data_IF_439517464397
#
_entry.id   IF_439517464397
#
_cell.length_a   1.000
_cell.length_b   1.000
_cell.length_c   1.000
_cell.angle_alpha   90.00
_cell.angle_beta   90.00
_cell.angle_gamma   90.00
#
_symmetry.space_group_name_H-M   'P 1'
#
loop_
_entity.id
_entity.type
_entity.pdbx_description
1 polymer ?
#
# COMPACT_ATOMS: atom_id res chain seq x y z
N UNK A 1 2.42 -24.85 -14.63
CA UNK A 1 0.68 -24.36 -14.78
C UNK A 1 0.84 -22.91 -15.17
N UNK A 2 -0.29 -22.91 -16.15
CA UNK A 2 -0.78 -21.43 -15.75
C UNK A 2 -1.80 -20.68 -14.76
N UNK A 3 -2.08 -19.61 -14.59
CA UNK A 3 -2.93 -18.75 -13.34
C UNK A 3 -4.30 -19.55 -13.42
N UNK A 4 -4.93 -19.88 -14.85
CA UNK A 4 -6.01 -19.93 -14.98
C UNK A 4 -6.07 -21.52 -13.98
N UNK A 5 -4.88 -22.56 -14.58
CA UNK A 5 -4.82 -24.07 -14.51
C UNK A 5 -4.94 -24.14 -13.11
N UNK A 6 -4.19 -23.29 -12.49
CA UNK A 6 -3.86 -23.28 -10.88
C UNK A 6 -5.20 -22.71 -9.96
N UNK A 7 -5.50 -21.65 -10.29
CA UNK A 7 -6.93 -21.13 -9.94
C UNK A 7 -7.94 -22.66 -9.54
N UNK A 8 -8.34 -23.13 -10.77
CA UNK A 8 -9.45 -24.33 -10.68
C UNK A 8 -9.18 -25.43 -10.03
N UNK A 9 -7.42 -25.31 -9.76
CA UNK A 9 -6.83 -26.66 -8.94
C UNK A 9 -6.66 -26.33 -7.46
N UNK A 10 -6.32 -24.85 -6.85
CA UNK A 10 -5.57 -24.41 -5.58
C UNK A 10 -6.74 -23.25 -5.08
N UNK A 11 -6.76 -23.28 -3.91
CA UNK A 11 -7.71 -21.99 -3.19
C UNK A 11 -7.05 -21.10 -3.52
N UNK A 12 -7.90 -19.69 -4.01
CA UNK A 12 -7.45 -18.55 -4.27
C UNK A 12 -5.86 -18.04 -3.07
N UNK A 13 -6.56 -18.34 -2.11
CA UNK A 13 -5.26 -17.99 -1.04
C UNK A 13 -3.53 -18.64 -1.68
N UNK A 14 -3.73 -19.92 -1.95
CA UNK A 14 -2.49 -20.99 -2.29
C UNK A 14 -2.16 -20.10 -3.92
N UNK A 15 -3.02 -19.89 -4.65
CA UNK A 15 -2.34 -19.55 -5.82
C UNK A 15 -1.58 -18.24 -5.51
N UNK A 16 -2.61 -17.10 -4.77
CA UNK A 16 -1.63 -15.69 -4.44
C UNK A 16 -0.24 -16.13 -4.00
N UNK A 17 -0.43 -16.78 -2.87
CA UNK A 17 0.96 -16.80 -2.23
C UNK A 17 2.17 -17.95 -3.37
N UNK A 18 1.68 -18.00 -4.34
CA UNK A 18 2.37 -19.06 -5.18
C UNK A 18 2.59 -17.73 -5.90
N UNK A 19 2.34 -16.86 -6.46
CA UNK A 19 1.97 -15.56 -7.45
C UNK A 19 3.01 -14.50 -6.74
N UNK A 20 2.89 -13.93 -5.26
CA UNK A 20 3.00 -12.97 -4.62
C UNK A 20 4.37 -13.03 -3.70
N UNK A 21 4.44 -14.16 -3.53
CA UNK A 21 5.98 -14.81 -3.03
C UNK A 21 7.33 -14.84 -3.71
N UNK A 22 8.43 -13.92 -3.10
CA UNK A 22 9.43 -13.32 -4.19
C UNK A 22 10.11 -14.83 -4.70
N UNK A 23 10.76 -15.89 -3.73
CA UNK A 23 11.10 -16.80 -3.09
C UNK A 23 10.14 -17.77 -2.63
N UNK A 24 9.05 -18.30 -3.49
CA UNK A 24 7.89 -19.02 -2.97
C UNK A 24 8.61 -20.26 -2.92
N UNK A 25 9.44 -20.98 -4.07
CA UNK A 25 10.24 -21.96 -4.74
C UNK A 25 10.72 -22.98 -3.07
N UNK A 26 11.74 -21.88 -2.79
CA UNK A 26 12.72 -21.90 -1.62
C UNK A 26 12.14 -22.34 -0.59
N UNK A 27 10.90 -21.21 -0.22
CA UNK A 27 10.36 -20.86 1.32
C UNK A 27 9.64 -22.40 1.00
N UNK A 28 8.62 -23.44 0.06
CA UNK A 28 7.93 -24.21 0.45
C UNK A 28 8.70 -25.45 0.18
N UNK A 29 9.70 -24.92 -0.07
CA UNK A 29 10.65 -26.51 0.37
C UNK A 29 11.71 -26.64 1.48
N UNK A 30 11.58 -25.14 1.99
CA UNK A 30 12.07 -24.95 3.34
C UNK A 30 11.08 -25.49 4.45
N UNK A 31 9.83 -25.95 3.97
CA UNK A 31 8.76 -26.32 4.78
C UNK A 31 8.65 -27.80 4.77
N UNK A 32 8.40 -27.90 3.28
CA UNK A 32 8.69 -29.55 3.00
C UNK A 32 9.95 -30.05 4.11
N UNK A 33 11.31 -29.75 3.96
CA UNK A 33 11.92 -29.75 4.52
C UNK A 33 11.98 -30.35 6.02
N UNK A 34 11.32 -28.97 6.67
CA UNK A 34 10.85 -29.34 7.80
C UNK A 34 10.09 -30.31 8.22
N UNK A 35 9.06 -30.64 7.89
CA UNK A 35 8.14 -31.89 8.34
C UNK A 35 9.23 -33.28 7.80
N UNK A 36 9.70 -33.14 7.00
CA UNK A 36 10.57 -34.69 6.58
C UNK A 36 11.92 -34.35 7.50
N UNK A 37 12.58 -33.63 8.02
CA UNK A 37 13.69 -33.55 9.24
C UNK A 37 12.29 -33.94 10.60
N UNK A 38 11.72 -33.38 10.95
CA UNK A 38 10.58 -33.55 12.36
C UNK A 38 10.07 -35.11 12.58
N UNK A 39 9.41 -35.63 11.06
CA UNK A 39 9.23 -37.54 10.73
C UNK A 39 10.38 -38.00 10.91
N UNK A 40 11.43 -38.04 10.31
CA UNK A 40 12.96 -38.81 10.61
C UNK A 40 13.20 -38.63 12.26
N UNK A 41 12.82 -37.57 12.98
CA UNK A 41 13.56 -37.31 14.54
C UNK A 41 12.53 -38.65 15.27
N UNK A 42 11.21 -38.50 14.92
CA UNK A 42 10.39 -38.64 15.66
C UNK A 42 9.56 -37.94 16.15
N UNK A 43 9.39 -36.81 15.89
CA UNK A 43 8.78 -35.60 16.56
C UNK A 43 6.92 -35.34 15.74
N UNK A 44 5.95 -35.67 16.46
CA UNK A 44 4.54 -35.72 16.02
C UNK A 44 5.03 -36.37 14.69
N UNK A 45 4.99 -37.58 14.47
CA UNK A 45 5.27 -37.83 13.18
C UNK A 45 3.39 -37.65 12.62
N UNK A 46 2.91 -38.36 12.79
CA UNK A 46 1.46 -38.70 12.07
C UNK A 46 1.10 -36.79 11.54
N UNK A 47 1.45 -35.96 12.60
CA UNK A 47 0.79 -34.63 12.47
C UNK A 47 1.60 -33.92 11.52
N UNK A 48 3.33 -34.12 11.14
CA UNK A 48 3.86 -34.12 10.21
C UNK A 48 3.87 -34.27 8.74
N UNK A 49 3.43 -35.85 8.83
CA UNK A 49 3.25 -36.83 7.33
C UNK A 49 2.03 -35.74 6.96
N UNK A 50 0.86 -35.77 7.89
CA UNK A 50 -0.96 -34.82 7.56
C UNK A 50 -0.25 -33.75 6.70
N UNK A 51 0.55 -32.59 7.77
CA UNK A 51 0.83 -31.46 6.78
C UNK A 51 2.10 -31.74 5.89
N UNK A 52 2.93 -33.02 5.60
CA UNK A 52 3.54 -32.61 4.61
C UNK A 52 2.53 -33.21 3.24
N UNK A 53 1.73 -34.01 3.98
CA UNK A 53 0.49 -34.34 2.79
C UNK A 53 -0.36 -33.22 1.95
N UNK A 54 -0.94 -32.27 2.75
CA UNK A 54 -1.32 -31.54 2.73
C UNK A 54 -0.91 -30.02 1.98
N UNK A 55 0.49 -30.12 1.94
CA UNK A 55 1.38 -29.03 1.75
C UNK A 55 1.67 -29.62 -0.32
N UNK A 56 2.04 -30.54 -0.42
CA UNK A 56 2.28 -31.38 -1.48
C UNK A 56 0.73 -31.72 -2.24
N UNK A 57 -0.32 -31.76 -2.01
CA UNK A 57 -1.82 -31.58 -2.81
C UNK A 57 -2.47 -30.36 -2.59
N UNK A 58 -2.55 -29.52 -2.05
CA UNK A 58 -3.44 -28.51 -1.85
C UNK A 58 -2.13 -27.05 -1.73
N UNK A 59 -0.86 -27.31 -2.27
CA UNK A 59 -0.30 -26.35 -2.17
C UNK A 59 0.88 -26.08 -4.18
N UNK A 60 0.49 -24.73 -4.85
CA UNK A 60 1.56 -25.29 -5.81
C UNK A 60 3.17 -25.55 -5.55
N UNK A 61 3.38 -26.58 -7.18
CA UNK A 61 4.68 -26.29 -6.58
C UNK A 61 5.86 -25.38 -7.04
N UNK A 62 5.36 -24.37 -7.64
CA UNK A 62 5.44 -23.40 -8.42
C UNK A 62 4.86 -21.79 -8.42
N UNK A 63 5.39 -21.32 -8.68
CA UNK A 63 4.39 -19.64 -9.39
C UNK A 63 3.95 -20.15 -10.70
N UNK A 64 2.72 -19.00 -10.86
CA UNK A 64 2.41 -19.47 -12.42
C UNK A 64 3.25 -19.09 -13.59
N UNK A 65 2.77 -19.99 -14.71
CA UNK A 65 3.66 -18.89 -15.56
C UNK A 65 2.59 -18.55 -16.61
N UNK A 66 3.58 -17.60 -17.17
CA UNK A 66 2.62 -16.59 -17.87
C UNK A 66 3.15 -16.76 -19.40
N UNK A 67 2.48 -17.48 -20.64
CA UNK A 67 3.11 -17.68 -21.56
C UNK A 67 3.24 -16.57 -22.24
N UNK A 68 2.61 -15.65 -22.51
CA UNK A 68 3.34 -13.96 -22.84
C UNK A 68 4.38 -13.50 -22.54
N UNK A 69 4.98 -13.92 -21.07
CA UNK A 69 6.38 -13.47 -20.89
C UNK A 69 7.48 -13.92 -21.65
N UNK A 70 8.54 -13.49 -21.74
CA UNK A 70 9.89 -14.30 -22.55
C UNK A 70 10.70 -15.10 -21.16
N UNK A 71 10.64 -16.47 -21.52
CA UNK A 71 11.09 -17.67 -20.97
C UNK A 71 12.39 -17.30 -20.57
N UNK A 72 13.15 -16.40 -20.60
CA UNK A 72 14.50 -16.27 -20.92
C UNK A 72 14.85 -14.55 -19.43
N UNK A 73 13.82 -14.26 -19.15
CA UNK A 73 13.40 -12.90 -17.71
C UNK A 73 14.57 -13.82 -16.68
N UNK A 74 14.80 -13.41 -15.83
CA UNK A 74 15.40 -13.39 -14.67
C UNK A 74 14.33 -14.21 -13.73
N UNK A 75 14.41 -14.79 -12.64
CA UNK A 75 13.48 -15.61 -11.46
C UNK A 75 12.57 -14.12 -10.76
N UNK A 76 13.71 -13.16 -10.29
CA UNK A 76 13.26 -11.90 -9.98
C UNK A 76 11.86 -10.68 -10.17
N UNK A 77 12.50 -10.80 -11.92
CA UNK A 77 11.89 -9.84 -12.76
C UNK A 77 10.63 -10.83 -13.36
N UNK A 78 10.53 -11.86 -13.51
CA UNK A 78 9.20 -13.12 -13.64
C UNK A 78 8.38 -12.61 -12.05
N UNK A 79 9.13 -12.51 -11.35
CA UNK A 79 8.14 -12.37 -9.80
C UNK A 79 7.78 -10.86 -10.12
N UNK A 80 8.72 -10.18 -10.02
CA UNK A 80 7.94 -8.79 -9.73
C UNK A 80 6.82 -8.05 -11.02
N UNK A 81 6.98 -8.50 -11.91
CA UNK A 81 5.85 -8.59 -13.05
C UNK A 81 4.94 -9.36 -12.74
N UNK A 82 4.86 -10.70 -11.86
CA UNK A 82 3.66 -10.67 -11.96
C UNK A 82 2.87 -10.12 -10.51
N UNK A 83 3.08 -9.65 -10.05
CA UNK A 83 3.03 -8.49 -8.52
C UNK A 83 2.79 -7.64 -9.56
N UNK A 84 2.96 -6.89 -10.47
CA UNK A 84 2.58 -5.76 -11.20
C UNK A 84 1.39 -6.17 -11.41
N UNK A 85 1.23 -7.16 -12.30
CA UNK A 85 -0.09 -7.33 -13.12
C UNK A 85 -1.17 -7.71 -12.34
N UNK A 86 -1.10 -8.69 -11.12
CA UNK A 86 -1.68 -9.05 -9.91
C UNK A 86 -2.45 -7.60 -9.34
N UNK A 87 -1.55 -6.23 -9.24
CA UNK A 87 -1.69 -5.20 -8.49
C UNK A 87 -3.06 -4.66 -9.59
N UNK A 88 -3.12 -4.85 -10.34
CA UNK A 88 -4.30 -4.51 -11.41
C UNK A 88 -5.83 -5.08 -11.91
N UNK A 89 -4.85 -6.47 -11.88
CA UNK A 89 -5.83 -7.33 -12.10
C UNK A 89 -7.57 -7.24 -10.96
N UNK A 90 -6.89 -7.26 -9.64
CA UNK A 90 -8.22 -7.35 -8.54
C UNK A 90 -9.02 -6.08 -8.53
N UNK A 91 -8.90 -4.72 -9.22
CA UNK A 91 -8.78 -3.39 -9.42
C UNK A 91 -10.58 -3.79 -10.00
N UNK A 92 -10.48 -4.63 -11.01
CA UNK A 92 -11.36 -4.88 -11.78
C UNK A 92 -12.27 -5.90 -11.39
N UNK A 93 -11.97 -6.56 -10.24
CA UNK A 93 -12.82 -7.78 -9.35
C UNK A 93 -14.02 -7.21 -8.65
N UNK A 94 -13.67 -6.79 -7.69
CA UNK A 94 -14.80 -6.80 -6.73
C UNK A 94 -15.25 -5.45 -6.30
N UNK A 95 -15.38 -4.40 -7.18
CA UNK A 95 -16.55 -2.64 -6.70
C UNK A 95 -17.33 -2.65 -8.06
N UNK A 96 -18.43 -2.55 -8.83
CA UNK A 96 -19.49 -2.44 -8.78
C UNK A 96 -19.68 -0.78 -9.66
N UNK A 97 -18.18 -0.46 -9.75
CA UNK A 97 -18.06 1.10 -10.42
C UNK A 97 -17.48 0.65 -11.98
N UNK A 98 -18.24 0.85 -13.42
CA UNK A 98 -17.94 1.35 -14.37
C UNK A 98 -16.80 2.28 -14.29
N UNK A 99 -16.14 2.14 -13.39
CA UNK A 99 -14.93 3.86 -13.78
C UNK A 99 -13.50 2.79 -14.49
N UNK A 100 -13.88 2.51 -15.72
CA UNK A 100 -12.51 2.45 -16.30
C UNK A 100 -10.96 2.26 -16.17
N UNK A 101 -10.87 1.88 -15.97
CA UNK A 101 -9.63 1.67 -14.90
C UNK A 101 -8.38 2.43 -15.89
N UNK A 102 -8.07 3.65 -14.75
CA UNK A 102 -7.47 5.17 -15.25
C UNK A 102 -6.54 4.79 -16.17
N UNK A 103 -6.85 5.16 -17.75
CA UNK A 103 -5.85 4.76 -19.08
C UNK A 103 -4.41 5.28 -18.72
N UNK A 104 -4.41 6.71 -17.92
CA UNK A 104 -2.99 6.98 -17.21
C UNK A 104 -2.17 6.21 -16.85
N UNK A 105 -2.35 5.66 -15.61
CA UNK A 105 -2.22 4.56 -14.68
C UNK A 105 -1.83 3.24 -15.71
N UNK A 106 -2.13 2.34 -16.73
CA UNK A 106 -1.79 1.82 -17.23
C UNK A 106 -0.96 2.16 -18.73
N UNK A 107 -0.67 2.69 -18.55
CA UNK A 107 0.85 3.46 -19.90
C UNK A 107 1.93 3.40 -18.60
N UNK A 108 1.66 3.79 -17.49
CA UNK A 108 3.25 3.49 -16.60
C UNK A 108 3.51 2.26 -16.61
N UNK A 109 2.17 1.55 -16.03
CA UNK A 109 2.06 -0.28 -15.96
C UNK A 109 3.00 -0.80 -17.00
N UNK A 110 2.27 -0.24 -18.36
CA UNK A 110 2.83 -1.10 -19.72
C UNK A 110 4.15 -0.54 -19.88
N UNK A 111 4.82 0.62 -20.04
CA UNK A 111 6.16 0.93 -19.90
C UNK A 111 6.71 0.15 -18.55
N UNK A 112 6.46 -0.11 -17.66
CA UNK A 112 7.65 -0.93 -16.72
C UNK A 112 7.98 -2.20 -16.85
N UNK A 113 6.83 -2.71 -17.48
CA UNK A 113 6.51 -4.58 -17.75
C UNK A 113 6.94 -4.17 -19.14
N UNK A 114 7.26 -3.79 -20.27
CA UNK A 114 7.91 -3.28 -21.25
C UNK A 114 9.67 -3.45 -21.33
N UNK A 115 9.88 -2.12 -19.99
CA UNK A 115 11.33 -2.05 -19.90
C UNK A 115 11.62 -3.57 -18.91
N UNK A 116 10.91 -4.23 -18.31
CA UNK A 116 11.42 -5.57 -17.47
C UNK A 116 11.79 -7.13 -18.61
N UNK A 117 10.81 -7.00 -19.48
CA UNK A 117 10.71 -7.70 -20.84
C UNK A 117 12.26 -7.19 -21.64
N UNK A 118 12.17 -6.08 -22.03
CA UNK A 118 13.42 -5.68 -23.01
C UNK A 118 14.91 -5.74 -21.92
N UNK A 119 14.90 -6.05 -20.78
CA UNK A 119 15.57 -5.93 -20.26
C UNK A 119 16.72 -4.96 -19.66
N UNK A 120 16.34 -3.61 -20.07
CA UNK A 120 16.32 -2.48 -19.80
C UNK A 120 16.00 -1.71 -18.10
N UNK A 121 15.33 -2.76 -17.19
CA UNK A 121 15.07 -2.91 -16.01
C UNK A 121 15.60 -4.22 -15.41
N UNK A 122 15.90 -4.06 -13.99
CA UNK A 122 16.30 -5.09 -13.66
C UNK A 122 15.41 -4.93 -11.84
N UNK A 123 15.63 -5.95 -11.45
CA UNK A 123 14.90 -6.19 -9.78
C UNK A 123 16.43 -6.03 -9.20
N UNK A 124 16.21 -5.09 -8.21
CA UNK A 124 17.30 -4.78 -7.50
C UNK A 124 17.10 -4.37 -6.08
N UNK A 125 17.36 -4.88 -4.98
CA UNK A 125 16.79 -4.44 -3.45
C UNK A 125 17.22 -3.09 -3.25
N UNK A 126 16.50 -2.28 -2.75
CA UNK A 126 16.62 -1.12 -1.92
C UNK A 126 16.72 0.08 -2.99
N UNK A 127 16.75 -0.49 -4.43
CA UNK A 127 16.67 0.55 -5.95
C UNK A 127 14.92 0.79 -6.20
N UNK A 128 14.72 1.80 -6.55
CA UNK A 128 13.68 2.35 -7.43
C UNK A 128 13.52 3.11 -8.58
N UNK A 129 12.93 2.94 -9.47
CA UNK A 129 12.86 3.90 -10.70
C UNK A 129 11.11 4.75 -10.15
N UNK A 130 11.53 6.14 -11.08
CA UNK A 130 10.21 6.90 -10.97
C UNK A 130 9.70 7.12 -12.21
N UNK A 131 7.99 7.18 -12.34
CA UNK A 131 7.81 7.12 -13.97
C UNK A 131 6.83 7.87 -14.33
N UNK A 132 6.85 8.34 -15.63
CA UNK A 132 5.71 9.39 -15.82
C UNK A 132 5.05 9.31 -17.32
N UNK A 133 3.84 9.03 -17.59
CA UNK A 133 3.36 9.32 -18.85
C UNK A 133 4.35 8.42 -20.11
N UNK A 134 5.00 6.97 -19.23
CA UNK A 134 5.09 5.74 -19.97
C UNK A 134 6.76 6.20 -19.98
N UNK A 135 7.51 6.74 -18.81
CA UNK A 135 8.92 7.34 -19.59
C UNK A 135 9.73 7.07 -18.52
N UNK A 136 10.99 6.69 -17.84
CA UNK A 136 11.58 6.31 -16.82
C UNK A 136 12.20 7.99 -16.55
N UNK A 137 11.73 8.49 -15.62
CA UNK A 137 11.91 10.39 -15.20
C UNK A 137 13.00 10.26 -14.44
N UNK A 138 12.80 9.09 -13.44
CA UNK A 138 14.50 9.32 -12.50
C UNK A 138 14.72 7.83 -12.00
N UNK A 139 16.15 7.43 -11.95
CA UNK A 139 16.06 5.88 -11.11
C UNK A 139 17.16 4.97 -12.66
N UNK A 140 17.59 4.27 -12.56
CA UNK A 140 17.33 3.35 -11.69
C UNK A 140 18.22 4.08 -10.19
N UNK A 141 17.69 4.43 -8.68
CA UNK A 141 18.31 4.79 -7.60
C UNK A 141 17.84 4.27 -6.03
N UNK A 142 19.26 4.62 -5.32
CA UNK A 142 18.72 4.13 -4.03
C UNK A 142 17.37 5.08 -3.52
N UNK A 143 16.53 3.85 -2.55
CA UNK A 143 15.64 4.39 -1.81
C UNK A 143 15.97 5.28 -1.51
N UNK A 144 17.00 5.33 0.15
CA UNK A 144 17.47 6.31 0.89
C UNK A 144 17.86 7.83 0.54
N UNK A 145 18.48 7.83 -1.27
CA UNK A 145 18.57 8.93 -1.68
C UNK A 145 17.18 9.69 -2.85
N UNK A 146 15.88 8.75 -2.62
CA UNK A 146 14.48 9.52 -3.08
C UNK A 146 13.98 10.21 -1.85
N UNK A 147 14.34 11.63 -2.29
CA UNK A 147 13.25 13.01 -1.59
C UNK A 147 11.71 12.81 -2.76
N UNK A 148 10.84 12.31 -1.68
CA UNK A 148 9.34 12.88 -2.35
C UNK A 148 9.42 14.29 -2.93
N UNK A 149 9.82 15.18 -2.36
CA UNK A 149 10.21 16.51 -2.90
C UNK A 149 10.64 16.62 -3.97
N UNK A 150 11.54 16.01 -4.56
CA UNK A 150 12.36 15.40 -5.72
C UNK A 150 10.18 15.53 -7.13
N UNK A 151 10.12 14.87 -6.64
CA UNK A 151 8.94 14.24 -7.40
C UNK A 151 7.68 15.31 -7.48
N UNK A 152 7.77 15.73 -6.45
CA UNK A 152 7.09 17.29 -6.44
C UNK A 152 7.45 18.63 -7.66
N UNK A 153 8.70 18.89 -6.89
CA UNK A 153 9.83 20.07 -7.80
C UNK A 153 9.59 19.25 -9.61
N UNK A 154 9.94 18.37 -9.62
CA UNK A 154 10.04 18.08 -11.46
C UNK A 154 8.99 17.73 -12.13
N UNK A 155 7.69 17.78 -11.37
CA UNK A 155 6.47 17.24 -12.34
C UNK A 155 5.70 18.49 -13.24
N UNK A 156 5.96 19.38 -13.07
CA UNK A 156 5.63 20.54 -14.14
C UNK A 156 6.99 20.07 -15.30
N UNK A 157 7.62 20.12 -14.97
CA UNK A 157 8.95 19.64 -16.00
C UNK A 157 8.49 18.32 -16.80
N UNK A 158 7.79 17.68 -16.38
CA UNK A 158 7.55 16.40 -16.83
C UNK A 158 6.24 16.42 -17.39
N UNK A 159 5.39 17.23 -16.96
CA UNK A 159 4.19 17.49 -17.47
C UNK A 159 4.37 18.33 -19.27
N UNK A 160 5.02 19.41 -19.00
CA UNK A 160 5.81 20.00 -19.65
C UNK A 160 6.24 18.88 -21.25
N UNK A 161 7.15 18.25 -20.88
CA UNK A 161 8.02 17.31 -21.59
C UNK A 161 7.03 16.00 -22.38
N UNK A 162 6.67 15.68 -21.36
CA UNK A 162 5.61 14.50 -22.07
C UNK A 162 4.36 14.73 -21.70
N UNK A 163 3.64 15.77 -21.48
CA UNK A 163 2.19 15.80 -21.87
C UNK A 163 1.72 15.71 -20.27
N UNK A 164 -0.23 15.32 -20.01
CA UNK A 164 -0.76 14.69 -18.57
C UNK A 164 0.11 13.75 -18.83
N UNK A 165 0.29 13.20 -17.51
CA UNK A 165 0.56 12.06 -16.70
C UNK A 165 0.56 11.81 -15.28
N UNK A 166 0.88 10.91 -15.00
CA UNK A 166 0.99 10.34 -13.40
C UNK A 166 2.28 9.86 -13.53
N UNK A 167 2.37 9.95 -11.72
CA UNK A 167 3.56 9.79 -11.04
C UNK A 167 3.23 8.36 -11.12
N UNK A 168 4.33 7.14 -10.96
CA UNK A 168 4.27 6.05 -10.68
C UNK A 168 5.84 5.80 -10.04
N UNK A 169 6.04 4.98 -9.20
CA UNK A 169 6.90 4.57 -8.09
C UNK A 169 7.24 2.74 -8.26
N UNK A 170 8.23 2.99 -9.24
CA UNK A 170 8.00 0.86 -8.99
C UNK A 170 9.36 0.90 -8.00
N UNK A 171 8.95 0.08 -7.08
CA UNK A 171 9.79 -0.26 -5.94
C UNK A 171 9.81 -1.70 -6.38
N UNK A 172 11.19 -2.21 -5.93
CA UNK A 172 11.27 -3.36 -5.78
C UNK A 172 11.35 -4.60 -4.12
N UNK A 173 11.12 -3.56 -3.31
CA UNK A 173 10.89 -3.70 -1.86
C UNK A 173 10.03 -4.83 -1.74
N UNK A 174 10.45 -5.93 -0.95
CA UNK A 174 9.15 -7.20 -0.02
C UNK A 174 8.21 -6.23 0.39
N UNK A 175 6.82 -6.33 -0.82
CA UNK A 175 5.97 -5.33 -0.50
C UNK A 175 5.31 -5.35 0.83
N UNK A 176 5.43 -4.19 1.45
CA UNK A 176 4.83 -3.45 2.78
C UNK A 176 3.60 -3.89 2.73
N UNK A 177 2.97 -5.34 3.36
CA UNK A 177 2.19 -5.95 4.15
C UNK A 177 2.76 -5.63 5.32
N UNK A 178 2.80 -4.20 5.49
CA UNK A 178 2.87 -4.04 7.19
C UNK A 178 1.47 -4.46 7.69
N UNK A 179 0.95 -5.71 7.86
CA UNK A 179 -0.27 -6.01 8.78
C UNK A 179 -0.41 -5.07 9.18
N UNK A 180 -1.70 -4.09 9.26
CA UNK A 180 -2.04 -3.14 9.97
C UNK A 180 -3.29 -3.48 10.71
N UNK A 181 -2.93 -4.33 12.29
CA UNK A 181 -3.55 -4.36 12.99
C UNK A 181 -4.76 -3.35 13.77
N UNK A 182 -5.34 -2.77 12.75
CA UNK A 182 -6.67 -2.22 12.93
C UNK A 182 -7.54 -3.06 14.23
N UNK A 183 -7.39 -3.49 15.14
CA UNK A 183 -8.71 -3.81 15.52
C UNK A 183 -9.55 -3.02 16.30
N UNK A 184 -10.39 -2.44 15.16
CA UNK A 184 -11.28 -1.87 15.96
C UNK A 184 -12.05 -2.48 17.18
N UNK A 185 -11.60 -1.45 18.21
CA UNK A 185 -12.41 -2.22 19.45
C UNK A 185 -13.59 -1.76 19.25
N UNK A 186 -14.52 -2.84 19.93
CA UNK A 186 -16.19 -3.05 20.27
C UNK A 186 -16.20 -1.09 20.75
N UNK A 187 -17.22 -0.82 20.35
CA UNK A 187 -18.52 0.35 20.97
C UNK A 187 -18.33 0.78 21.92
N UNK A 188 -17.92 -0.01 23.32
CA UNK A 188 -17.88 0.17 24.56
C UNK A 188 -16.67 0.23 25.37
N UNK A 189 -15.95 0.88 24.97
CA UNK A 189 -14.82 1.12 25.69
C UNK A 189 -13.93 2.44 25.34
N UNK A 190 -14.46 2.68 26.52
CA UNK A 190 -14.53 4.38 26.67
C UNK A 190 -13.26 5.00 26.75
N UNK A 191 -12.67 5.97 26.11
CA UNK A 191 -11.23 6.31 25.84
C UNK A 191 -10.90 6.09 24.44
N UNK A 192 -11.42 6.37 23.50
CA UNK A 192 -10.58 6.18 22.12
C UNK A 192 -10.66 7.88 21.79
N UNK A 193 -9.41 8.24 21.47
CA UNK A 193 -9.17 9.58 20.97
C UNK A 193 -9.59 9.66 19.80
N UNK A 194 -10.56 10.52 19.13
CA UNK A 194 -10.79 10.80 18.07
C UNK A 194 -10.73 12.23 17.08
N UNK A 195 -10.33 12.41 16.49
CA UNK A 195 -10.11 14.06 15.36
C UNK A 195 -11.01 14.36 14.26
N UNK A 196 -10.78 15.03 14.18
CA UNK A 196 -11.73 15.79 12.97
C UNK A 196 -10.64 16.50 11.88
N UNK A 197 -10.38 16.31 10.71
CA UNK A 197 -9.54 17.07 10.06
C UNK A 197 -9.98 17.59 8.87
N UNK A 198 -9.77 19.26 8.93
CA UNK A 198 -10.28 19.62 7.62
C UNK A 198 -9.26 20.29 7.04
N UNK A 199 -9.20 18.82 5.41
CA UNK A 199 -8.56 18.18 4.81
C UNK A 199 -8.93 19.69 3.00
N UNK A 200 -8.35 19.94 2.52
CA UNK A 200 -8.51 20.13 1.13
C UNK A 200 -7.36 19.77 0.21
N UNK A 201 -7.66 19.41 -1.41
CA UNK A 201 -6.40 19.51 -2.38
C UNK A 201 -5.90 21.02 -2.51
N UNK A 202 -4.60 20.69 -2.69
CA UNK A 202 -3.72 21.49 -3.45
C UNK A 202 -4.23 22.34 -4.24
N UNK A 203 -4.42 23.70 -4.21
CA UNK A 203 -5.06 24.32 -5.27
C UNK A 203 -6.50 24.90 -5.10
N UNK A 204 -7.02 24.20 -4.37
CA UNK A 204 -8.96 24.29 -3.74
C UNK A 204 -8.67 25.34 -2.65
N UNK A 205 -9.86 25.93 -2.61
CA UNK A 205 -10.03 27.28 -1.79
C UNK A 205 -10.60 26.42 -0.48
N UNK A 206 -11.66 25.49 -0.59
CA UNK A 206 -12.57 25.34 0.91
C UNK A 206 -12.08 24.22 1.01
N UNK A 207 -12.26 23.62 2.26
CA UNK A 207 -11.73 22.99 3.22
C UNK A 207 -12.71 22.11 3.32
N UNK A 208 -12.60 20.32 3.35
CA UNK A 208 -13.81 19.59 3.78
C UNK A 208 -13.41 18.91 5.17
N UNK A 209 -14.79 18.61 6.36
CA UNK A 209 -14.11 18.38 7.14
C UNK A 209 -14.61 16.69 7.45
N UNK A 210 -13.41 16.22 7.74
CA UNK A 210 -13.19 14.45 7.70
C UNK A 210 -13.35 14.01 9.44
N UNK A 211 -14.13 13.49 10.03
CA UNK A 211 -14.82 13.27 11.46
C UNK A 211 -14.29 12.11 11.36
N UNK A 212 -14.29 11.49 12.71
CA UNK A 212 -14.22 10.65 12.97
C UNK A 212 -12.99 9.64 12.96
N UNK A 213 -11.70 10.15 13.29
CA UNK A 213 -10.27 9.39 13.04
C UNK A 213 -9.54 9.19 14.43
N UNK A 214 -10.12 8.02 14.72
CA UNK A 214 -9.38 7.27 15.66
C UNK A 214 -7.35 7.54 15.67
N UNK A 215 -7.01 7.83 16.65
CA UNK A 215 -5.75 7.82 17.00
C UNK A 215 -5.02 6.40 16.82
N UNK A 216 -5.19 5.74 15.75
CA UNK A 216 -4.82 4.63 15.96
C UNK A 216 -2.91 4.41 15.77
N UNK A 217 -2.06 4.50 16.83
CA UNK A 217 -0.69 4.51 17.10
C UNK A 217 0.16 3.02 16.32
N UNK A 218 -0.76 2.09 16.25
CA UNK A 218 -0.44 1.01 15.00
C UNK A 218 -0.42 1.37 13.58
N UNK A 219 -1.11 2.37 12.93
CA UNK A 219 -1.21 2.90 11.65
C UNK A 219 -0.25 3.77 11.20
N UNK A 220 0.62 2.95 10.09
CA UNK A 220 1.67 3.82 9.26
C UNK A 220 0.95 5.15 8.59
N UNK A 221 -0.05 4.56 8.15
CA UNK A 221 -0.81 5.08 7.59
C UNK A 221 -2.02 6.48 7.85
N UNK A 222 -2.51 7.62 7.23
CA UNK A 222 -3.08 8.22 7.69
C UNK A 222 -4.20 8.16 6.51
N UNK A 223 -5.46 7.23 7.24
CA UNK A 223 -6.61 6.71 6.19
C UNK A 223 -7.51 7.60 6.60
N UNK A 224 -7.09 8.79 5.74
CA UNK A 224 -7.82 9.83 5.62
C UNK A 224 -9.32 9.79 4.61
N UNK A 225 -9.32 9.16 3.35
CA UNK A 225 -10.09 9.25 2.39
C UNK A 225 -10.75 7.81 2.24
N UNK A 226 -12.44 8.23 2.45
CA UNK A 226 -12.66 6.62 1.81
C UNK A 226 -13.40 7.56 0.67
N UNK A 227 -13.74 6.54 -0.05
CA UNK A 227 -14.59 6.58 -1.48
C UNK A 227 -15.05 7.90 -1.13
N UNK A 228 -16.34 8.15 -0.37
CA UNK A 228 -17.13 9.30 -0.46
C UNK A 228 -16.04 10.94 0.31
N UNK A 229 -15.34 10.51 0.65
CA UNK A 229 -14.39 11.86 1.12
C UNK A 229 -13.56 12.03 0.30
N UNK A 230 -13.10 11.45 -0.89
CA UNK A 230 -12.64 11.10 -2.00
C UNK A 230 -13.27 12.35 -3.44
N UNK A 231 -14.33 11.76 -3.49
CA UNK A 231 -15.52 12.54 -3.95
C UNK A 231 -15.94 13.87 -3.65
N UNK A 232 -15.91 13.99 -1.77
CA UNK A 232 -16.17 15.21 -1.76
C UNK A 232 -15.09 16.54 -1.76
N UNK A 233 -14.11 15.85 -1.54
CA UNK A 233 -12.98 16.79 -1.80
C UNK A 233 -12.51 16.86 -2.92
N UNK A 234 -13.14 16.89 -4.24
CA UNK A 234 -12.86 16.50 -5.14
C UNK A 234 -11.84 15.99 -6.01
N UNK A 235 -11.57 14.74 -5.15
CA UNK A 235 -10.47 14.26 -5.76
C UNK A 235 -10.61 13.15 -7.07
N UNK A 236 -10.15 14.00 -8.27
CA UNK A 236 -10.57 13.57 -9.55
C UNK A 236 -8.98 12.91 -10.04
N UNK A 237 -9.46 11.72 -11.36
CA UNK A 237 -8.02 10.95 -11.36
C UNK A 237 -7.21 12.03 -12.02
N UNK A 238 -7.86 13.49 -12.93
CA UNK A 238 -6.71 14.34 -12.93
C UNK A 238 -6.32 15.42 -11.77
N UNK A 239 -6.49 14.97 -10.61
CA UNK A 239 -5.48 15.49 -9.75
C UNK A 239 -3.92 15.09 -9.84
N UNK A 240 -3.11 16.14 -9.90
CA UNK A 240 -1.76 16.06 -10.05
C UNK A 240 -0.92 15.59 -8.87
N UNK A 241 -1.56 15.27 -7.83
CA UNK A 241 -0.57 14.90 -6.92
C UNK A 241 -1.53 13.34 -6.35
N UNK A 242 -2.16 12.81 -6.79
CA UNK A 242 -2.22 11.64 -6.78
C UNK A 242 -1.36 10.70 -7.35
N UNK A 243 -1.22 9.68 -6.61
CA UNK A 243 -0.23 8.94 -7.41
C UNK A 243 -1.02 7.36 -7.14
N UNK A 244 -0.60 6.37 -7.36
CA UNK A 244 -0.95 4.77 -7.67
C UNK A 244 -1.39 4.16 -6.15
N UNK A 245 -2.71 3.77 -6.03
CA UNK A 245 -3.09 3.14 -4.70
C UNK A 245 -2.40 2.16 -3.88
N UNK A 246 -2.42 2.41 -2.81
CA UNK A 246 -1.79 1.56 -1.55
C UNK A 246 -2.45 0.45 -1.10
N UNK A 247 -1.83 -1.04 -1.60
CA UNK A 247 -2.36 -1.74 -0.94
C UNK A 247 -2.36 -2.18 0.86
N UNK A 248 -2.86 -2.25 1.75
CA UNK A 248 -2.85 -2.31 3.18
C UNK A 248 -3.45 -4.00 3.53
N UNK A 249 -2.89 -4.26 4.07
CA UNK A 249 -3.54 -5.46 4.87
C UNK A 249 -3.91 -5.20 6.31
N UNK A 250 -5.15 -5.53 6.81
CA UNK A 250 -5.92 -5.26 7.49
C UNK A 250 -6.12 -6.42 8.85
N UNK A 251 -6.95 -6.45 9.47
CA UNK A 251 -7.25 -8.04 10.00
C UNK A 251 -8.12 -8.50 9.89
N UNK A 252 -8.93 -7.77 8.56
CA UNK A 252 -9.91 -8.62 8.29
C UNK A 252 -9.61 -8.83 6.26
N UNK A 253 -8.65 -9.17 6.18
CA UNK A 253 -8.24 -9.02 4.63
C UNK A 253 -7.44 -7.89 3.77
N UNK A 254 -6.79 -8.00 3.05
CA UNK A 254 -6.17 -6.98 2.15
C UNK A 254 -7.33 -5.97 1.62
N UNK A 255 -6.99 -4.72 1.70
CA UNK A 255 -7.85 -3.51 1.27
C UNK A 255 -7.17 -2.53 0.63
N UNK A 256 -7.74 -2.19 -0.77
CA UNK A 256 -7.03 -1.01 -1.74
C UNK A 256 -7.31 0.08 -1.32
N UNK A 257 -6.48 1.49 -0.93
CA UNK A 257 -6.68 2.66 -0.45
C UNK A 257 -6.21 3.97 -1.79
N UNK A 258 -6.79 4.78 -2.42
CA UNK A 258 -6.35 5.83 -2.67
C UNK A 258 -4.97 6.77 -2.07
N UNK A 259 -4.06 6.98 -2.68
CA UNK A 259 -2.86 7.67 -2.28
C UNK A 259 -2.72 9.17 -2.84
N UNK A 260 -2.56 10.28 -1.74
CA UNK A 260 -2.41 11.22 -2.21
C UNK A 260 -1.00 11.93 -1.43
N UNK A 261 -0.22 12.18 -1.71
CA UNK A 261 1.28 13.18 -1.41
C UNK A 261 1.11 14.07 -0.58
N UNK A 262 0.24 15.47 -0.82
CA UNK A 262 0.46 16.21 -0.23
C UNK A 262 -1.01 16.87 -0.16
N UNK A 263 -1.88 17.27 0.86
CA UNK A 263 -2.86 18.19 1.46
C UNK A 263 -2.45 19.30 2.06
N UNK A 264 -3.41 20.16 2.24
CA UNK A 264 -3.43 21.15 3.27
C UNK A 264 -4.18 21.06 4.24
N UNK A 265 -3.57 20.90 5.41
CA UNK A 265 -5.23 19.99 6.56
C UNK A 265 -4.45 20.98 8.01
N UNK A 266 -5.81 21.14 8.70
CA UNK A 266 -5.98 21.23 10.02
C UNK A 266 -6.35 20.46 11.01
N UNK A 267 -6.21 19.75 11.70
CA UNK A 267 -6.27 18.50 12.86
C UNK A 267 -7.02 19.78 14.01
N UNK A 268 -8.38 18.73 14.17
CA UNK A 268 -8.78 19.59 15.06
C UNK A 268 -9.16 18.18 15.98
N UNK A 269 -9.67 18.55 17.83
CA UNK A 269 -10.37 17.59 18.11
C UNK A 269 -11.89 17.08 17.76
N UNK A 270 -11.86 15.40 17.36
CA UNK A 270 -13.21 15.14 17.01
C UNK A 270 -14.27 14.81 18.08
N UNK A 271 -15.66 14.73 17.90
CA UNK A 271 -16.27 14.23 18.77
C UNK A 271 -16.55 13.04 18.41
N UNK A 272 -17.00 11.54 18.98
CA UNK A 272 -17.28 10.82 18.12
C UNK A 272 -18.88 10.20 17.63
N UNK A 273 -18.54 9.40 16.37
CA UNK A 273 -19.58 9.12 16.01
C UNK A 273 -19.24 7.62 15.23
N UNK A 274 -20.65 7.49 14.12
CA UNK A 274 -20.36 6.19 13.91
C UNK A 274 -19.41 5.20 13.15
N UNK A 275 -18.51 5.88 12.54
CA UNK A 275 -17.78 5.42 11.32
C UNK A 275 -16.42 5.96 12.09
N UNK A 276 -15.64 5.23 12.50
CA UNK A 276 -14.62 5.40 12.75
C UNK A 276 -13.20 5.07 11.94
N UNK A 277 -12.04 5.70 11.82
CA UNK A 277 -11.17 5.46 10.49
C UNK A 277 -9.88 5.41 11.53
N UNK A 278 -8.62 5.10 11.13
CA UNK A 278 -7.57 5.12 11.54
C UNK A 278 -6.10 5.95 11.48
N UNK A 279 -5.43 6.60 12.39
CA UNK A 279 -4.51 7.24 12.46
C UNK A 279 -3.86 7.42 13.72
N UNK A 280 -2.71 6.87 13.69
CA UNK A 280 -1.78 7.25 15.01
C UNK A 280 -0.33 7.55 14.56
N UNK A 281 0.31 6.59 13.72
CA UNK A 281 1.94 6.24 13.76
C UNK A 281 2.57 7.65 13.10
N UNK A 282 1.44 8.22 11.68
CA UNK A 282 2.35 9.16 11.34
C UNK A 282 2.21 10.44 11.27
N UNK A 283 0.85 10.52 12.51
CA UNK A 283 0.76 11.94 13.12
C UNK A 283 2.04 11.99 14.34
N UNK A 284 2.34 11.07 14.88
CA UNK A 284 3.52 10.65 16.05
C UNK A 284 4.96 11.32 15.59
N UNK A 285 5.30 10.39 14.39
CA UNK A 285 6.69 10.68 13.73
C UNK A 285 6.69 11.77 12.74
N UNK A 286 6.03 12.61 12.19
CA UNK A 286 5.88 13.73 11.39
C UNK A 286 5.67 15.14 12.11
N UNK A 287 5.10 14.89 13.55
CA UNK A 287 4.46 15.88 14.29
C UNK A 287 4.44 15.94 15.92
N UNK A 288 4.87 16.91 16.85
CA UNK A 288 4.45 16.73 17.99
C UNK A 288 3.53 17.35 18.40
N UNK A 289 2.86 16.36 19.34
CA UNK A 289 1.62 16.24 19.87
C UNK A 289 1.12 16.84 21.45
N UNK A 290 0.81 17.72 22.01
CA UNK A 290 0.32 17.61 23.42
C UNK A 290 -1.46 17.76 23.73
N UNK A 291 -1.58 17.55 24.71
CA UNK A 291 -3.10 17.73 25.74
C UNK A 291 -3.10 18.68 26.32
N UNK A 292 -4.33 19.29 25.95
CA UNK A 292 -4.39 20.40 26.93
C UNK A 292 -5.32 19.54 28.30
N UNK A 293 -4.83 19.92 29.82
CA UNK A 293 -5.16 19.24 30.91
C UNK A 293 -6.88 19.94 31.29
N UNK A 294 -6.82 21.15 31.04
CA UNK A 294 -7.92 22.02 31.44
C UNK A 294 -9.06 22.10 30.70
N UNK A 295 -9.20 21.84 29.69
CA UNK A 295 -10.59 22.36 28.38
C UNK A 295 -10.73 21.29 27.16
N UNK A 296 -11.60 20.64 27.73
CA UNK A 296 -12.29 20.03 26.25
C UNK A 296 -11.28 18.78 25.64
N UNK A 297 -10.09 18.42 26.17
CA UNK A 297 -9.02 17.22 25.92
C UNK A 297 -8.77 17.36 24.49
N UNK A 298 -8.36 18.91 23.93
CA UNK A 298 -8.13 19.12 22.60
C UNK A 298 -6.65 18.44 22.11
N UNK A 299 -5.91 17.88 21.52
CA UNK A 299 -4.95 17.65 20.90
C UNK A 299 -4.31 19.17 19.88
N UNK A 300 -3.31 19.42 20.17
CA UNK A 300 -2.53 20.38 19.84
C UNK A 300 -1.18 19.30 19.02
N UNK A 301 -1.00 19.72 16.97
CA UNK A 301 -0.43 19.30 17.14
C UNK A 301 0.87 20.01 16.42
N UNK A 302 1.92 19.84 16.29
CA UNK A 302 2.83 21.00 15.16
C UNK A 302 3.95 20.00 14.91
N UNK A 303 4.64 20.59 13.76
CA UNK A 303 5.54 20.50 13.08
C UNK A 303 6.92 20.22 13.89
N UNK A 304 6.87 21.44 14.86
CA UNK A 304 8.21 21.96 15.77
C UNK A 304 7.06 21.95 17.00
N UNK A 305 8.44 21.23 17.97
CA UNK A 305 8.25 21.14 19.39
C UNK A 305 7.73 22.06 19.99
N UNK A 306 7.96 23.46 19.94
CA UNK A 306 8.07 25.01 20.21
C UNK A 306 6.60 25.08 20.12
N UNK A 307 5.94 24.67 19.03
CA UNK A 307 4.38 24.62 18.79
C UNK A 307 3.60 23.96 19.75
N UNK A 308 3.87 22.94 20.65
CA UNK A 308 3.32 21.85 21.58
C UNK A 308 3.83 22.27 22.91
N UNK A 309 4.67 23.36 23.26
CA UNK A 309 5.37 23.23 24.01
C UNK A 309 5.27 24.53 25.18
N UNK A 310 4.87 25.70 24.29
CA UNK A 310 4.79 27.13 24.51
C UNK A 310 3.58 27.24 25.60
N UNK A 311 2.93 28.07 26.06
CA UNK A 311 2.16 28.59 26.56
C UNK A 311 0.68 28.85 25.46
N UNK A 312 -0.22 27.58 25.55
CA UNK A 312 -0.79 27.20 24.89
C UNK A 312 -1.76 28.60 25.32
N UNK A 313 -3.03 28.97 24.08
CA UNK A 313 -3.21 30.42 23.68
C UNK A 313 -4.37 30.32 25.03
N UNK A 314 -4.66 31.11 25.71
CA UNK A 314 -5.59 31.33 27.28
C UNK A 314 -7.30 31.58 26.33
N UNK A 315 -8.23 30.40 26.04
CA UNK A 315 -9.11 30.31 25.56
C UNK A 315 -10.38 31.82 26.00
#
# INVERSE_FOLDING_TARGET
MTLEEMTKRFSKREVEAARLHRNYKGARERIIRKFKDSIAEGINVETCKEGLEDILKNTPAAPPIDPEEPADLDEDVKWRMRVIKWTYEERNGDDDDDEEPNKMELVNRDAVLDAYRKKKLTVEDGKMTVWYAGHMVMGPMLKKDFNIQMKIDNRPKWEAQYGPGRIWTEECDEYYAKKQSATIATYNQVAMHTFEIQARLIGQANFKRVQNILDDTGSVYLELFRKDDCRDLGLTPAYGHYNQDVTLETTNGTVRRKCIYKVSATITPGYGGDQFRSSGMFLRTHFFTATSPHDRGNLYISDKKSGVTGPLPAS
#
